data_IF_097391347727
#
_entry.id   IF_097391347727
#
_cell.length_a   1.000
_cell.length_b   1.000
_cell.length_c   1.000
_cell.angle_alpha   90.00
_cell.angle_beta   90.00
_cell.angle_gamma   90.00
#
_symmetry.space_group_name_H-M   'P 1'
#
loop_
_entity.id
_entity.type
_entity.pdbx_description
1 polymer ?
#
# COMPACT_ATOMS: atom_id res chain seq x y z
N UNK A 1 -5.49 -4.62 -0.92
CA UNK A 1 -6.75 -3.63 -1.05
C UNK A 1 -7.20 -3.29 0.77
N UNK A 2 -7.71 -2.25 0.63
CA UNK A 2 -7.53 -1.34 2.49
C UNK A 2 -6.75 -0.30 2.17
N UNK A 3 -5.49 -0.19 1.72
CA UNK A 3 -4.43 0.91 2.01
C UNK A 3 -5.44 2.28 1.97
N UNK A 4 -4.93 2.90 3.21
CA UNK A 4 -5.33 4.15 2.82
C UNK A 4 -4.45 5.26 2.83
N UNK A 5 -4.46 5.89 1.91
CA UNK A 5 -3.68 6.68 0.66
C UNK A 5 -4.08 8.06 0.53
N UNK A 6 -3.09 9.31 0.47
CA UNK A 6 -3.58 10.36 -0.02
C UNK A 6 -2.34 10.85 -1.31
N UNK A 7 -3.34 11.26 -2.61
CA UNK A 7 -2.67 11.27 -3.77
C UNK A 7 -3.07 12.70 -4.43
N UNK A 8 -1.98 13.37 -5.09
CA UNK A 8 -1.81 14.53 -5.30
C UNK A 8 -1.44 14.19 -6.94
N UNK A 9 -2.41 15.19 -8.00
CA UNK A 9 -2.06 15.33 -9.52
C UNK A 9 -3.21 15.90 -10.25
N UNK A 10 -2.95 16.24 -11.31
CA UNK A 10 -3.47 16.67 -12.26
C UNK A 10 -4.80 15.59 -12.44
N UNK A 11 -6.40 16.24 -12.56
CA UNK A 11 -7.20 15.04 -12.62
C UNK A 11 -7.27 15.29 -14.33
N UNK A 12 -7.60 13.90 -15.16
CA UNK A 12 -8.22 14.14 -15.92
C UNK A 12 -9.68 13.24 -16.38
N UNK A 13 -10.02 14.20 -17.17
CA UNK A 13 -11.68 14.29 -17.09
C UNK A 13 -12.14 12.47 -17.56
N UNK A 14 -13.14 11.69 -17.53
CA UNK A 14 -13.56 10.86 -18.17
C UNK A 14 -13.86 11.37 -19.73
N UNK A 15 -13.38 9.98 -20.46
CA UNK A 15 -14.15 9.35 -22.23
C UNK A 15 -14.24 9.01 -22.17
N UNK A 16 -14.93 8.04 -23.46
CA UNK A 16 -15.11 7.07 -24.21
C UNK A 16 -14.37 5.71 -23.89
N UNK A 17 -13.08 5.84 -23.58
CA UNK A 17 -12.66 4.76 -23.26
C UNK A 17 -12.48 4.54 -21.79
N UNK A 18 -12.36 5.76 -21.28
CA UNK A 18 -11.55 5.63 -19.70
C UNK A 18 -12.11 6.62 -18.77
N UNK A 19 -12.56 6.06 -17.86
CA UNK A 19 -13.10 6.76 -16.30
C UNK A 19 -12.31 8.11 -16.27
N UNK A 20 -12.76 8.89 -14.92
CA UNK A 20 -12.03 9.97 -14.63
C UNK A 20 -10.71 9.60 -13.62
N UNK A 21 -9.46 10.16 -14.64
CA UNK A 21 -8.16 8.96 -13.95
C UNK A 21 -7.58 10.65 -13.31
N UNK A 22 -6.25 9.94 -12.03
CA UNK A 22 -5.36 11.34 -11.61
C UNK A 22 -3.45 11.01 -11.88
N UNK A 23 -3.19 11.43 -12.70
CA UNK A 23 -1.92 11.46 -13.15
C UNK A 23 -0.68 11.85 -11.86
N UNK A 24 -0.57 10.82 -11.04
CA UNK A 24 -0.34 11.01 -10.16
C UNK A 24 1.37 12.00 -9.97
N UNK A 25 1.56 12.70 -9.02
CA UNK A 25 2.64 13.54 -9.12
C UNK A 25 3.27 13.53 -7.44
N UNK A 26 2.52 12.72 -6.77
CA UNK A 26 2.95 12.50 -4.90
C UNK A 26 2.02 11.71 -4.71
N UNK A 27 2.56 10.80 -3.76
CA UNK A 27 1.51 9.78 -2.88
C UNK A 27 1.98 10.02 -1.83
N UNK A 28 1.08 9.91 -0.49
CA UNK A 28 1.61 9.77 0.88
C UNK A 28 0.36 8.43 1.13
N UNK A 29 1.23 8.09 1.59
CA UNK A 29 0.73 6.50 1.89
C UNK A 29 0.44 6.30 3.87
N UNK A 30 -0.59 6.56 3.93
CA UNK A 30 -1.34 6.70 5.39
C UNK A 30 -0.95 5.30 6.39
N UNK A 31 -1.49 4.71 5.80
CA UNK A 31 -2.10 2.90 6.57
C UNK A 31 -1.45 2.12 5.27
N UNK A 32 -1.24 1.09 5.81
CA UNK A 32 -1.21 -0.51 5.07
C UNK A 32 -1.68 -1.40 5.60
N UNK A 33 -2.95 -1.38 4.79
CA UNK A 33 -3.81 -2.95 5.33
C UNK A 33 -3.01 -3.96 5.20
N UNK A 34 -3.09 -5.10 6.84
CA UNK A 34 -3.07 -6.14 6.46
C UNK A 34 -3.29 -7.22 5.52
N UNK A 35 -2.30 -7.86 4.62
CA UNK A 35 -2.63 -8.79 3.59
C UNK A 35 -2.35 -10.19 4.78
N UNK A 36 -3.42 -10.85 5.08
CA UNK A 36 -3.81 -11.71 5.78
C UNK A 36 -3.90 -12.92 4.87
N UNK A 37 -3.36 -14.21 4.40
CA UNK A 37 -3.48 -15.62 3.68
C UNK A 37 -3.99 -16.58 4.68
N UNK A 38 -4.79 -17.57 4.50
CA UNK A 38 -5.12 -18.43 4.90
C UNK A 38 -4.40 -20.16 4.99
N UNK A 39 -4.19 -20.49 5.57
CA UNK A 39 -3.05 -21.53 5.49
C UNK A 39 -3.89 -22.95 5.85
N UNK A 40 -3.46 -23.92 5.67
CA UNK A 40 -4.08 -24.96 5.88
C UNK A 40 -3.64 -25.30 7.34
N UNK A 41 -3.78 -25.84 8.74
CA UNK A 41 -3.90 -25.92 9.85
C UNK A 41 -2.21 -26.84 9.86
N UNK A 42 -1.49 -26.96 11.01
CA UNK A 42 -0.59 -28.03 10.85
C UNK A 42 -1.05 -29.28 11.80
N UNK A 43 -0.77 -30.62 11.88
CA UNK A 43 -0.85 -31.57 12.25
C UNK A 43 -1.11 -31.39 13.85
N UNK A 44 -1.74 -31.65 14.65
CA UNK A 44 -1.59 -31.75 16.39
C UNK A 44 -0.32 -32.82 16.74
N UNK A 45 -0.60 -34.30 15.94
CA UNK A 45 0.01 -35.40 15.72
C UNK A 45 1.63 -35.46 16.07
N UNK A 46 2.08 -34.67 14.39
CA UNK A 46 3.22 -34.91 13.90
C UNK A 46 3.75 -33.52 13.07
N UNK A 47 2.97 -32.56 13.27
CA UNK A 47 3.23 -30.97 12.34
C UNK A 47 3.44 -31.43 11.38
N UNK A 48 3.36 -32.30 10.53
CA UNK A 48 2.82 -32.00 9.05
C UNK A 48 1.78 -31.39 8.58
N UNK A 49 2.17 -30.11 7.36
CA UNK A 49 0.49 -29.51 7.08
C UNK A 49 -0.45 -30.84 6.57
N UNK A 50 -1.59 -30.32 6.86
CA UNK A 50 -2.97 -31.11 6.55
C UNK A 50 -3.21 -30.67 5.41
N UNK A 51 -3.94 -31.91 4.65
CA UNK A 51 -4.60 -31.65 3.03
C UNK A 51 -6.48 -31.19 3.69
N UNK A 52 -7.17 -30.80 2.70
CA UNK A 52 -8.46 -30.76 2.61
C UNK A 52 -8.72 -31.89 2.48
N UNK A 53 -9.98 -32.21 3.15
CA UNK A 53 -10.74 -33.75 3.01
C UNK A 53 -12.19 -33.36 2.09
N UNK A 54 -12.23 -32.21 1.56
CA UNK A 54 -13.37 -31.86 0.88
C UNK A 54 -14.15 -30.96 1.97
N UNK A 55 -15.32 -30.62 0.88
CA UNK A 55 -15.98 -29.45 1.23
C UNK A 55 -16.83 -30.00 2.55
N UNK A 56 -16.59 -28.73 3.93
CA UNK A 56 -17.55 -29.51 5.11
C UNK A 56 -16.39 -30.74 5.47
N UNK A 57 -15.68 -31.33 5.02
CA UNK A 57 -15.00 -32.83 5.62
C UNK A 57 -14.10 -32.71 6.78
N UNK A 58 -13.63 -31.23 6.78
CA UNK A 58 -12.19 -31.17 7.75
C UNK A 58 -10.78 -31.28 6.70
N UNK A 59 -9.83 -31.78 7.77
CA UNK A 59 -8.83 -31.91 7.30
C UNK A 59 -8.08 -33.23 7.54
N UNK A 60 -7.58 -33.78 6.59
CA UNK A 60 -6.58 -34.95 7.31
C UNK A 60 -5.21 -34.59 6.98
N UNK A 61 -4.31 -35.29 7.76
CA UNK A 61 -3.37 -35.60 7.43
C UNK A 61 -2.23 -36.69 6.66
N UNK A 62 -1.83 -36.15 5.78
CA UNK A 62 -1.13 -37.13 4.57
C UNK A 62 0.24 -37.64 5.08
N UNK A 63 0.47 -37.79 6.43
CA UNK A 63 1.80 -38.15 7.27
C UNK A 63 1.09 -39.14 8.21
N UNK A 64 0.43 -38.98 9.02
CA UNK A 64 -0.53 -39.78 10.15
C UNK A 64 -1.67 -40.31 9.93
N UNK A 65 -2.35 -39.91 9.11
CA UNK A 65 -3.62 -40.17 8.68
C UNK A 65 -4.66 -39.68 9.77
N UNK A 66 -4.32 -38.80 10.47
CA UNK A 66 -4.72 -37.86 11.23
C UNK A 66 -5.97 -36.86 10.30
N UNK A 67 -7.22 -37.20 11.00
CA UNK A 67 -8.39 -36.34 10.51
C UNK A 67 -9.23 -34.97 11.56
N UNK A 68 -9.10 -34.08 11.17
CA UNK A 68 -10.38 -33.39 12.20
C UNK A 68 -11.24 -32.58 11.61
N UNK A 69 -12.50 -32.70 11.97
CA UNK A 69 -13.43 -31.57 11.66
C UNK A 69 -13.83 -30.06 12.18
N UNK A 70 -13.29 -30.04 13.48
CA UNK A 70 -13.22 -28.90 13.98
C UNK A 70 -11.97 -27.82 13.70
N UNK A 71 -10.98 -28.09 12.92
CA UNK A 71 -9.92 -27.36 13.02
C UNK A 71 -10.10 -26.61 11.54
N UNK A 72 -9.54 -25.33 11.53
CA UNK A 72 -9.94 -23.95 10.63
C UNK A 72 -8.39 -23.85 10.05
N UNK A 73 -8.76 -23.09 8.94
CA UNK A 73 -7.65 -22.56 8.25
C UNK A 73 -6.91 -21.37 9.62
N UNK A 74 -5.81 -21.47 9.63
CA UNK A 74 -4.87 -20.91 10.25
C UNK A 74 -4.17 -19.18 9.57
N UNK A 75 -5.17 -18.00 9.70
CA UNK A 75 -4.68 -16.82 9.15
C UNK A 75 -3.01 -16.90 9.28
N UNK A 76 -1.83 -15.80 8.23
CA UNK A 76 -0.84 -15.85 8.38
C UNK A 76 -0.43 -14.41 7.68
N UNK A 77 0.03 -13.23 8.04
CA UNK A 77 0.12 -12.46 8.12
C UNK A 77 1.59 -12.35 6.62
N UNK A 78 1.22 -12.00 5.79
CA UNK A 78 2.19 -11.81 4.65
C UNK A 78 2.79 -10.42 5.04
N UNK A 79 3.97 -10.10 5.23
CA UNK A 79 4.85 -9.25 5.28
C UNK A 79 5.46 -8.79 3.78
N UNK A 80 4.51 -6.77 3.84
CA UNK A 80 4.35 -6.23 2.62
C UNK A 80 5.69 -5.53 2.90
N UNK A 81 6.16 -5.20 1.66
CA UNK A 81 7.32 -4.27 1.57
C UNK A 81 7.12 -2.78 1.69
N UNK A 82 5.92 -2.17 1.21
CA UNK A 82 5.38 -1.17 1.14
C UNK A 82 5.24 -0.42 2.92
N UNK A 83 6.00 0.99 2.99
CA UNK A 83 6.04 1.53 4.07
C UNK A 83 4.87 2.59 4.03
N UNK A 84 4.08 3.09 5.60
CA UNK A 84 3.55 4.58 5.45
C UNK A 84 4.70 5.33 5.31
N UNK A 85 4.23 6.45 4.43
CA UNK A 85 5.52 7.68 3.87
C UNK A 85 5.23 8.21 2.83
N UNK A 86 5.84 9.43 2.34
CA UNK A 86 5.66 10.53 1.11
C UNK A 86 6.60 9.45 0.40
N UNK A 87 5.88 9.71 -1.03
CA UNK A 87 6.75 8.90 -2.16
C UNK A 87 6.40 10.05 -3.63
N UNK A 88 7.52 10.04 -4.21
CA UNK A 88 7.48 11.26 -5.02
C UNK A 88 8.31 10.24 -6.17
N UNK A 89 7.93 10.59 -7.67
CA UNK A 89 8.52 10.55 -8.79
C UNK A 89 10.15 10.59 -8.73
N UNK A 90 11.06 10.18 -9.92
CA UNK A 90 12.05 11.02 -10.05
C UNK A 90 12.34 11.98 -10.62
N UNK A 91 13.21 13.03 -10.42
CA UNK A 91 13.05 13.99 -10.99
C UNK A 91 12.77 14.63 -12.40
N UNK A 92 12.98 13.67 -12.93
CA UNK A 92 12.75 14.03 -14.91
C UNK A 92 11.05 14.11 -14.81
N UNK A 93 10.61 13.53 -13.85
CA UNK A 93 9.03 13.40 -14.32
C UNK A 93 8.51 14.75 -13.28
N UNK A 94 9.00 15.45 -12.69
CA UNK A 94 8.57 16.56 -11.64
C UNK A 94 7.81 17.28 -12.98
N UNK A 95 6.90 17.78 -12.57
CA UNK A 95 6.23 19.15 -13.66
C UNK A 95 6.51 20.35 -12.96
N UNK A 96 6.22 20.76 -13.64
CA UNK A 96 6.20 23.02 -13.34
C UNK A 96 6.13 23.15 -12.42
N UNK A 97 4.88 23.15 -11.92
CA UNK A 97 3.99 23.21 -10.73
C UNK A 97 4.68 22.53 -9.48
N UNK A 98 4.99 21.47 -9.85
CA UNK A 98 5.55 20.29 -8.46
C UNK A 98 5.99 20.90 -7.70
N UNK A 99 5.97 21.37 -6.17
CA UNK A 99 6.08 21.59 -5.35
C UNK A 99 7.55 20.55 -5.38
N UNK A 100 8.87 20.86 -4.77
CA UNK A 100 10.00 20.25 -4.87
C UNK A 100 10.38 19.79 -3.68
N UNK A 101 10.81 18.42 -2.87
CA UNK A 101 10.71 17.89 -1.88
C UNK A 101 11.88 18.63 -0.88
N UNK A 102 12.85 19.05 -1.35
CA UNK A 102 14.01 20.59 -0.42
C UNK A 102 12.74 21.84 0.23
N UNK A 103 11.59 21.95 -0.45
CA UNK A 103 10.69 23.05 0.15
C UNK A 103 9.62 22.49 0.70
N UNK A 104 9.39 21.21 1.17
CA UNK A 104 8.40 20.53 1.93
C UNK A 104 8.63 20.81 3.44
N UNK A 105 7.66 21.75 4.16
CA UNK A 105 7.92 22.28 5.44
C UNK A 105 8.09 23.72 5.52
N UNK A 106 8.61 24.19 3.90
CA UNK A 106 9.09 25.51 4.10
C UNK A 106 7.89 26.64 3.35
N UNK A 107 6.78 25.79 3.73
CA UNK A 107 4.97 26.66 3.20
C UNK A 107 5.17 28.17 3.36
N UNK A 108 5.21 29.52 2.71
CA UNK A 108 4.62 30.32 2.83
C UNK A 108 3.34 31.14 3.27
N UNK A 109 3.13 31.36 4.95
CA UNK A 109 1.83 31.22 5.49
C UNK A 109 1.61 32.63 5.16
N UNK A 110 2.19 33.59 4.81
CA UNK A 110 1.85 35.14 4.83
C UNK A 110 2.71 35.49 3.23
N UNK A 111 2.10 36.24 2.56
CA UNK A 111 2.70 37.41 1.76
C UNK A 111 4.07 37.81 2.23
N UNK A 112 4.96 38.18 1.53
CA UNK A 112 6.01 38.96 2.04
C UNK A 112 5.49 40.22 2.08
N UNK A 113 6.08 41.21 3.12
CA UNK A 113 5.61 42.60 3.17
C UNK A 113 6.76 43.56 2.47
N UNK A 114 7.75 42.96 2.06
CA UNK A 114 8.36 43.95 1.66
C UNK A 114 9.59 42.97 0.57
N UNK A 115 9.52 44.01 -0.95
CA UNK A 115 10.59 42.80 -1.79
C UNK A 115 11.79 42.74 -1.30
N UNK A 116 12.66 41.69 -1.59
CA UNK A 116 14.11 41.17 -1.57
C UNK A 116 15.07 42.47 -1.94
N UNK A 117 15.79 43.34 -1.31
CA UNK A 117 16.20 44.41 -2.36
C UNK A 117 17.54 43.84 -3.44
N UNK A 118 18.19 42.99 -2.48
CA UNK A 118 19.13 42.16 -3.26
C UNK A 118 19.00 41.27 -3.74
N UNK A 119 17.48 40.89 -4.56
CA UNK A 119 17.41 39.31 -4.91
C UNK A 119 18.39 38.96 -6.18
N UNK A 120 19.26 39.35 -6.78
CA UNK A 120 19.94 38.38 -7.74
C UNK A 120 20.89 39.12 -7.34
N UNK A 121 22.03 38.18 -7.45
CA UNK A 121 23.53 38.95 -8.11
C UNK A 121 24.59 38.50 -9.15
N UNK A 122 24.61 39.68 -9.59
CA UNK A 122 25.07 39.20 -11.45
C UNK A 122 26.70 38.63 -11.41
#
# INVERSE_FOLDING_TARGET
MGDRVRVYGGVRPASSKHGVTVNLEKIDVLEVSEEIFYRNPKCPRCGARMKSAGKGKGFKCPKCGYRSLSLKKTPVKIPRTLKPGTYIPPPRAYRHLMKPPQRIGKEKTKPPTKMIPKWHNP
#
